data_IF_370041806782
#
_entry.id   IF_370041806782
#
_cell.length_a   1.000
_cell.length_b   1.000
_cell.length_c   1.000
_cell.angle_alpha   90.00
_cell.angle_beta   90.00
_cell.angle_gamma   90.00
#
_symmetry.space_group_name_H-M   'P 1'
#
loop_
_entity.id
_entity.type
_entity.pdbx_description
1 polymer ?
#
# COMPACT_ATOMS: atom_id res chain seq x y z
N UNK A 1 -19.82 13.31 2.93
CA UNK A 1 -20.72 13.88 2.67
C UNK A 1 -20.63 14.67 1.61
N UNK A 2 -21.69 14.53 0.26
CA UNK A 2 -21.67 15.20 -0.75
C UNK A 2 -21.25 17.01 -1.15
N UNK A 3 -20.08 17.10 -1.48
CA UNK A 3 -19.66 18.45 -1.95
C UNK A 3 -20.80 19.56 -2.18
N UNK A 4 -21.76 19.15 -2.85
CA UNK A 4 -22.53 20.40 -2.72
C UNK A 4 -24.18 20.69 -1.50
N UNK A 5 -24.16 19.67 -0.60
CA UNK A 5 -24.25 19.68 0.70
C UNK A 5 -23.60 20.13 1.76
N UNK A 6 -22.57 20.12 1.71
CA UNK A 6 -21.45 21.15 2.26
C UNK A 6 -21.91 22.61 2.27
N UNK A 7 -21.09 22.64 0.82
CA UNK A 7 -21.82 24.10 0.40
C UNK A 7 -22.98 24.86 0.43
N UNK A 8 -24.18 23.85 0.34
CA UNK A 8 -25.82 24.56 0.60
C UNK A 8 -25.80 25.00 1.95
N UNK A 9 -25.50 24.00 3.33
CA UNK A 9 -25.13 24.48 4.77
C UNK A 9 -24.25 25.52 4.92
N UNK A 10 -23.27 25.69 4.46
CA UNK A 10 -22.30 27.14 4.72
C UNK A 10 -23.48 28.12 4.31
N UNK A 11 -23.89 28.23 3.07
CA UNK A 11 -24.60 29.17 2.59
C UNK A 11 -25.64 29.44 3.52
N UNK A 12 -26.79 28.35 3.97
CA UNK A 12 -28.07 28.55 4.50
C UNK A 12 -27.52 29.12 6.04
N UNK A 13 -26.41 28.83 6.92
CA UNK A 13 -26.02 29.66 8.11
C UNK A 13 -25.30 30.48 8.03
N UNK A 14 -25.08 30.90 6.76
CA UNK A 14 -24.39 32.31 7.06
C UNK A 14 -25.59 33.60 6.73
N UNK A 15 -26.52 33.26 5.42
CA UNK A 15 -27.61 33.61 5.52
C UNK A 15 -28.25 33.86 6.88
N UNK A 16 -28.55 32.97 7.51
CA UNK A 16 -29.43 32.86 8.49
C UNK A 16 -28.69 34.13 9.55
N UNK A 17 -27.03 33.94 9.77
CA UNK A 17 -26.62 34.63 10.56
C UNK A 17 -26.58 36.82 10.02
N UNK A 18 -26.70 36.68 8.45
CA UNK A 18 -26.40 38.18 8.00
C UNK A 18 -28.12 38.49 8.39
N UNK A 19 -28.92 37.88 8.26
CA UNK A 19 -30.34 38.02 8.27
C UNK A 19 -30.53 38.27 9.96
N UNK A 20 -30.05 37.80 10.70
CA UNK A 20 -30.49 37.81 12.04
C UNK A 20 -30.49 39.21 12.81
N UNK A 21 -29.41 40.40 12.51
CA UNK A 21 -30.37 41.49 12.99
C UNK A 21 -31.69 41.86 12.47
N UNK A 22 -32.26 41.80 11.37
CA UNK A 22 -33.41 41.58 11.28
C UNK A 22 -34.19 41.39 11.88
N UNK A 23 -34.14 40.10 12.90
CA UNK A 23 -34.80 39.30 13.82
C UNK A 23 -35.19 40.26 14.80
N UNK A 24 -34.03 40.74 15.57
CA UNK A 24 -34.03 41.46 17.00
C UNK A 24 -34.22 42.65 17.22
N UNK A 25 -34.74 43.45 15.48
CA UNK A 25 -34.85 44.93 15.51
C UNK A 25 -36.80 44.53 15.86
N UNK A 26 -37.23 45.26 16.91
CA UNK A 26 -38.39 45.08 17.74
C UNK A 26 -38.89 46.35 17.61
N UNK A 27 -40.07 46.88 16.95
CA UNK A 27 -41.08 47.89 17.11
C UNK A 27 -40.75 48.90 15.98
N UNK A 28 -39.55 49.21 16.32
CA UNK A 28 -38.91 50.45 15.35
C UNK A 28 -38.59 49.85 13.97
N UNK A 29 -38.75 50.22 12.63
CA UNK A 29 -37.85 49.59 11.78
C UNK A 29 -36.29 50.15 12.06
N UNK A 30 -35.59 48.83 10.98
CA UNK A 30 -33.99 49.60 10.76
C UNK A 30 -34.40 50.02 9.54
N UNK A 31 -33.13 50.99 9.97
CA UNK A 31 -32.69 51.88 8.75
C UNK A 31 -31.77 51.02 7.76
N UNK A 32 -31.33 51.02 6.05
CA UNK A 32 -30.42 50.15 5.40
C UNK A 32 -29.34 50.21 6.15
N UNK A 33 -28.83 51.91 6.73
CA UNK A 33 -27.43 51.87 7.12
C UNK A 33 -27.27 51.37 8.45
N UNK A 34 -28.18 51.15 9.28
CA UNK A 34 -28.37 50.74 10.48
C UNK A 34 -28.48 49.15 10.37
N UNK A 35 -28.85 48.34 9.29
CA UNK A 35 -28.91 46.88 9.14
C UNK A 35 -27.35 46.80 8.54
N UNK A 36 -26.66 47.56 7.62
CA UNK A 36 -25.35 47.70 7.06
C UNK A 36 -24.03 47.23 8.09
N UNK A 37 -24.17 48.26 8.72
CA UNK A 37 -23.27 48.67 10.22
C UNK A 37 -23.79 47.35 11.05
N UNK A 38 -24.73 46.86 11.43
CA UNK A 38 -24.75 45.85 12.30
C UNK A 38 -24.46 44.48 11.66
N UNK A 39 -24.60 44.80 10.34
CA UNK A 39 -23.94 43.44 9.80
C UNK A 39 -22.17 43.12 9.66
N UNK A 40 -21.72 43.83 10.64
CA UNK A 40 -20.14 43.84 10.84
C UNK A 40 -20.04 42.56 11.75
N UNK A 41 -20.98 42.69 13.02
CA UNK A 41 -20.80 41.48 13.66
C UNK A 41 -20.50 39.79 13.11
N UNK A 42 -21.33 39.38 12.69
CA UNK A 42 -21.40 38.25 11.44
C UNK A 42 -20.40 38.32 10.17
N UNK A 43 -20.02 39.52 9.83
CA UNK A 43 -19.10 39.53 9.24
C UNK A 43 -17.48 39.44 9.75
N UNK A 44 -17.32 39.87 10.34
CA UNK A 44 -15.99 39.14 12.12
C UNK A 44 -16.43 37.75 11.83
N UNK A 45 -17.17 37.37 12.39
CA UNK A 45 -17.40 35.82 13.33
C UNK A 45 -16.79 35.14 11.90
N UNK A 46 -17.66 35.75 10.60
CA UNK A 46 -17.21 34.64 9.18
C UNK A 46 -15.45 35.14 8.90
N UNK A 47 -14.77 35.87 9.03
CA UNK A 47 -13.67 35.75 9.18
C UNK A 47 -12.99 35.19 9.60
N UNK A 48 -13.41 35.07 11.01
CA UNK A 48 -12.62 34.23 12.53
C UNK A 48 -12.80 32.79 12.10
N UNK A 49 -14.00 32.62 11.38
CA UNK A 49 -14.43 30.70 11.16
C UNK A 49 -13.33 30.09 10.01
N UNK A 50 -13.46 31.19 8.90
CA UNK A 50 -12.88 30.48 8.11
C UNK A 50 -10.97 31.00 7.76
N UNK A 51 -10.67 31.86 8.48
CA UNK A 51 -9.42 32.03 8.98
C UNK A 51 -8.63 30.89 9.95
N UNK A 52 -9.51 30.45 10.27
CA UNK A 52 -8.99 29.18 11.81
C UNK A 52 -9.41 27.96 10.54
N UNK A 53 -10.65 27.76 9.70
CA UNK A 53 -10.67 26.66 9.49
C UNK A 53 -10.05 26.19 7.87
N UNK A 54 -9.26 27.87 7.12
CA UNK A 54 -8.49 27.39 5.82
C UNK A 54 -6.86 27.39 6.30
N UNK A 55 -6.59 27.97 7.21
CA UNK A 55 -5.34 28.71 7.33
C UNK A 55 -4.63 28.30 8.84
N UNK A 56 -5.22 28.60 9.84
CA UNK A 56 -4.87 28.79 11.49
C UNK A 56 -4.71 27.27 11.60
N UNK A 57 -5.98 26.22 11.97
CA UNK A 57 -5.71 25.12 12.19
C UNK A 57 -4.66 23.90 11.01
N UNK A 58 -4.77 23.71 10.26
CA UNK A 58 -4.22 23.32 9.09
C UNK A 58 -2.55 23.82 9.44
N UNK A 59 -2.26 24.85 9.28
CA UNK A 59 -1.27 25.47 9.03
C UNK A 59 -0.09 25.09 10.93
N UNK A 60 -1.20 25.34 11.66
CA UNK A 60 -0.26 25.27 13.17
C UNK A 60 -0.52 24.13 13.79
N UNK A 61 -2.26 23.69 14.23
CA UNK A 61 -2.79 22.97 15.13
C UNK A 61 -2.55 21.30 14.79
N UNK A 62 -2.74 20.92 13.46
CA UNK A 62 -2.03 19.91 12.63
C UNK A 62 -0.52 19.69 12.28
N UNK A 63 -0.17 20.71 12.68
CA UNK A 63 1.34 20.70 12.13
C UNK A 63 2.17 20.58 13.26
N UNK A 64 1.58 20.17 14.28
CA UNK A 64 1.99 20.18 16.06
C UNK A 64 2.08 20.92 16.61
N UNK A 65 2.25 22.29 16.10
CA UNK A 65 2.58 23.57 16.72
C UNK A 65 1.49 24.43 17.40
N UNK A 66 0.82 23.41 18.40
CA UNK A 66 -0.23 23.92 19.22
C UNK A 66 -0.21 25.30 20.18
N UNK A 67 1.15 25.41 20.68
CA UNK A 67 0.99 26.62 20.93
C UNK A 67 1.39 28.40 20.42
N UNK A 68 1.92 27.71 18.92
CA UNK A 68 1.25 28.94 18.29
C UNK A 68 0.18 29.24 17.92
N UNK A 69 -0.58 28.08 17.64
CA UNK A 69 -2.04 27.98 17.69
C UNK A 69 -2.56 28.97 18.54
N UNK A 70 -2.95 28.80 19.76
CA UNK A 70 -3.10 29.32 20.82
C UNK A 70 -2.59 30.69 21.22
N UNK A 71 -1.89 31.00 20.67
CA UNK A 71 -1.17 32.54 21.05
C UNK A 71 -1.79 33.32 19.89
N UNK A 72 -1.83 32.88 18.48
CA UNK A 72 -2.20 33.52 17.76
C UNK A 72 -3.84 33.82 17.29
N UNK A 73 -4.99 32.77 17.88
CA UNK A 73 -5.77 32.36 17.97
C UNK A 73 -6.68 33.41 19.15
N UNK A 74 -6.36 33.42 20.31
CA UNK A 74 -6.01 33.99 21.45
C UNK A 74 -5.99 36.02 21.26
N UNK A 75 -4.63 36.74 20.65
CA UNK A 75 -4.40 37.47 20.38
C UNK A 75 -5.56 37.92 19.10
N UNK A 76 -5.90 37.10 17.96
CA UNK A 76 -6.82 37.69 17.64
C UNK A 76 -8.60 37.74 18.01
N UNK A 77 -8.45 37.13 18.54
CA UNK A 77 -10.05 36.66 18.94
C UNK A 77 -10.28 38.07 20.40
N UNK A 78 -9.12 38.14 20.95
CA UNK A 78 -9.21 38.96 22.13
C UNK A 78 -9.09 40.72 21.06
N UNK A 79 -8.58 40.75 20.18
CA UNK A 79 -8.47 42.17 19.65
C UNK A 79 -9.64 42.44 18.78
N UNK A 80 -10.59 41.20 18.25
CA UNK A 80 -11.47 41.78 17.20
C UNK A 80 -12.62 41.47 18.60
N UNK A 81 -12.54 40.94 19.65
CA UNK A 81 -13.79 40.78 20.22
C UNK A 81 -13.59 42.28 20.60
N UNK A 82 -12.28 43.46 21.13
CA UNK A 82 -12.84 44.40 22.27
C UNK A 82 -13.02 45.37 20.36
N UNK A 83 -12.41 45.06 19.33
CA UNK A 83 -12.98 45.95 18.57
C UNK A 83 -14.59 46.01 17.73
N UNK A 84 -15.09 44.54 18.17
CA UNK A 84 -16.38 44.01 17.82
C UNK A 84 -17.67 45.29 18.78
N UNK A 85 -16.99 45.35 20.35
CA UNK A 85 -17.64 45.69 20.82
C UNK A 85 -17.47 47.44 20.77
N UNK A 86 -16.49 47.93 20.75
CA UNK A 86 -16.74 49.79 19.97
C UNK A 86 -17.20 49.94 18.97
N UNK A 87 -17.50 49.02 17.81
CA UNK A 87 -18.32 49.50 16.62
C UNK A 87 -19.46 48.96 17.09
N UNK A 88 -19.98 48.04 17.51
CA UNK A 88 -21.34 48.16 18.97
C UNK A 88 -22.03 49.01 19.22
N UNK A 89 -21.27 49.45 20.01
CA UNK A 89 -21.31 50.65 20.73
C UNK A 89 -21.59 52.01 20.34
N UNK A 90 -20.61 52.18 19.26
CA UNK A 90 -20.57 53.06 18.38
C UNK A 90 -21.33 53.30 17.62
N UNK A 91 -22.05 52.08 16.93
CA UNK A 91 -23.41 52.07 16.06
C UNK A 91 -24.56 52.15 16.96
N UNK A 92 -24.54 51.93 18.46
CA UNK A 92 -26.17 52.00 19.13
C UNK A 92 -25.84 53.75 19.43
N UNK A 93 -25.18 54.05 19.73
CA UNK A 93 -24.76 55.38 20.02
C UNK A 93 -25.71 56.22 18.57
N UNK A 94 -25.40 55.95 17.42
CA UNK A 94 -25.24 57.02 16.54
C UNK A 94 -27.24 56.58 15.81
N UNK A 95 -27.40 55.93 16.25
CA UNK A 95 -28.76 54.97 15.89
C UNK A 95 -29.91 55.01 16.83
N UNK A 96 -29.20 55.02 18.55
CA UNK A 96 -29.96 55.34 19.47
C UNK A 96 -30.14 56.01 20.28
N UNK A 97 -29.90 56.77 20.20
CA UNK A 97 -29.02 58.10 21.35
C UNK A 97 -29.61 57.67 22.87
N UNK A 98 -28.67 57.09 23.72
CA UNK A 98 -29.01 56.46 25.15
C UNK A 98 -29.60 57.77 26.00
N UNK A 99 -30.45 57.95 26.30
CA UNK A 99 -31.45 58.73 27.48
C UNK A 99 -30.05 58.94 28.46
N UNK A 100 -29.92 60.24 29.10
CA UNK A 100 -28.99 60.66 30.07
C UNK A 100 -28.87 59.06 31.04
N UNK A 101 -29.85 58.88 31.92
CA UNK A 101 -29.96 57.81 32.42
C UNK A 101 -29.08 57.08 32.49
N UNK A 102 -28.38 56.20 31.21
CA UNK A 102 -27.46 55.31 30.73
C UNK A 102 -26.24 55.60 31.19
N UNK A 103 -25.92 56.95 31.08
CA UNK A 103 -24.78 57.47 30.99
C UNK A 103 -23.67 57.01 32.11
N UNK A 104 -23.46 56.30 32.76
CA UNK A 104 -22.82 55.64 33.53
C UNK A 104 -22.71 54.18 33.83
N UNK A 105 -22.60 53.40 33.10
CA UNK A 105 -22.86 51.80 32.83
C UNK A 105 -21.56 51.91 33.46
N UNK A 106 -21.49 50.95 34.78
CA UNK A 106 -20.19 50.59 35.54
C UNK A 106 -19.33 49.89 35.11
N UNK A 107 -18.31 50.14 34.61
CA UNK A 107 -17.16 49.77 33.89
C UNK A 107 -17.07 48.12 34.21
N UNK A 108 -17.56 47.84 34.95
CA UNK A 108 -17.92 46.16 35.06
C UNK A 108 -19.13 45.29 34.20
N UNK A 109 -20.22 46.05 33.39
CA UNK A 109 -20.93 45.81 32.47
C UNK A 109 -19.91 46.02 31.40
N UNK A 110 -19.17 46.91 31.13
CA UNK A 110 -18.62 47.16 29.44
C UNK A 110 -17.71 45.84 29.30
N UNK A 111 -16.72 45.71 30.59
CA UNK A 111 -16.50 44.73 30.62
C UNK A 111 -17.13 42.57 30.89
N UNK A 112 -18.23 42.91 30.85
CA UNK A 112 -18.94 42.10 30.91
C UNK A 112 -19.30 41.47 28.93
N UNK A 113 -19.94 42.75 28.47
CA UNK A 113 -20.35 42.78 27.28
C UNK A 113 -18.90 42.80 26.21
N UNK A 114 -17.74 42.95 26.56
CA UNK A 114 -16.55 42.82 25.80
C UNK A 114 -16.01 40.95 26.15
N UNK A 115 -16.17 40.76 27.05
CA UNK A 115 -16.21 39.11 27.36
C UNK A 115 -17.42 38.08 26.69
N UNK A 116 -18.48 39.17 26.44
CA UNK A 116 -19.27 38.60 25.45
C UNK A 116 -18.67 38.39 24.44
N UNK A 117 -18.58 38.86 23.49
CA UNK A 117 -17.99 39.46 22.22
C UNK A 117 -17.04 38.19 21.91
N UNK A 118 -15.97 38.34 23.07
CA UNK A 118 -14.47 37.34 22.86
C UNK A 118 -15.43 36.37 22.80
N UNK A 119 -16.00 35.81 23.54
CA UNK A 119 -16.67 33.48 24.00
C UNK A 119 -17.27 33.85 22.60
N UNK A 120 -18.29 34.86 21.91
CA UNK A 120 -18.61 34.66 20.49
C UNK A 120 -17.69 34.20 20.09
N UNK A 121 -16.85 34.52 19.28
CA UNK A 121 -15.43 34.66 18.62
C UNK A 121 -15.21 33.65 18.61
N UNK A 122 -14.87 33.17 19.87
CA UNK A 122 -14.06 32.10 20.39
C UNK A 122 -14.99 30.85 20.26
N UNK A 123 -15.94 30.79 19.94
CA UNK A 123 -17.64 29.54 19.75
C UNK A 123 -16.91 29.52 18.73
N UNK A 124 -16.73 30.23 17.59
CA UNK A 124 -16.46 30.19 15.82
C UNK A 124 -15.50 29.96 15.33
N UNK A 125 -13.93 30.26 16.10
CA UNK A 125 -13.10 29.52 16.27
C UNK A 125 -12.65 28.32 16.65
N UNK A 126 -13.51 27.87 17.74
CA UNK A 126 -12.94 26.45 17.89
C UNK A 126 -13.92 25.65 17.35
N UNK A 127 -15.06 26.18 16.88
CA UNK A 127 -15.81 24.99 16.03
C UNK A 127 -15.60 24.77 14.74
N UNK A 128 -14.78 25.84 13.75
CA UNK A 128 -13.99 26.04 12.82
C UNK A 128 -12.58 25.50 12.67
N UNK A 129 -12.54 24.97 13.89
CA UNK A 129 -10.79 24.31 14.26
C UNK A 129 -11.67 22.52 14.34
N UNK A 130 -12.69 22.74 14.67
CA UNK A 130 -12.90 20.75 15.07
C UNK A 130 -13.79 20.45 13.61
N UNK A 131 -14.23 21.38 13.13
CA UNK A 131 -14.83 21.24 11.83
C UNK A 131 -13.47 20.40 10.85
N UNK A 132 -12.67 21.48 10.86
CA UNK A 132 -11.29 21.07 10.07
C UNK A 132 -10.16 20.30 10.54
N UNK A 133 -10.33 19.29 11.60
CA UNK A 133 -9.63 18.50 11.89
C UNK A 133 -10.41 17.36 11.92
N UNK A 134 -11.71 17.39 12.09
CA UNK A 134 -12.47 16.00 12.27
C UNK A 134 -12.64 15.75 10.04
N UNK A 135 -12.62 16.66 9.42
CA UNK A 135 -12.37 16.45 8.05
C UNK A 135 -11.24 15.94 8.06
N UNK A 136 -9.91 16.28 7.99
CA UNK A 136 -8.67 16.01 8.27
C UNK A 136 -8.30 14.63 8.76
N UNK A 137 -9.13 14.57 10.17
CA UNK A 137 -8.40 12.99 10.23
C UNK A 137 -9.35 11.98 9.39
N UNK A 138 -10.91 11.82 8.88
CA UNK A 138 -11.52 11.22 8.15
C UNK A 138 -10.80 10.83 7.37
N UNK A 139 -10.04 12.09 6.52
CA UNK A 139 -9.56 11.74 5.18
C UNK A 139 -8.10 10.74 4.90
N UNK A 140 -7.60 11.20 6.39
CA UNK A 140 -6.42 10.65 6.55
C UNK A 140 -6.43 9.13 7.14
N UNK A 141 -7.73 8.85 7.82
CA UNK A 141 -8.39 7.14 7.82
C UNK A 141 -8.81 6.44 6.89
N UNK A 142 -9.09 7.44 5.85
CA UNK A 142 -9.96 6.96 4.74
C UNK A 142 -8.71 6.29 3.84
N UNK A 143 -7.22 7.08 3.31
CA UNK A 143 -5.88 6.97 2.79
C UNK A 143 -5.70 5.64 3.63
N UNK A 144 -5.46 5.25 5.02
CA UNK A 144 -4.87 4.69 5.81
C UNK A 144 -5.68 3.15 5.61
N UNK A 145 -7.11 3.24 5.03
CA UNK A 145 -7.85 1.94 5.10
C UNK A 145 -7.24 1.78 3.64
N UNK A 146 -7.45 2.45 2.67
CA UNK A 146 -7.52 2.16 1.09
C UNK A 146 -5.89 1.47 0.91
N UNK A 147 -5.00 1.97 1.67
CA UNK A 147 -3.82 1.57 1.54
C UNK A 147 -3.45 0.04 2.61
N UNK A 148 -4.05 -0.27 3.31
CA UNK A 148 -4.09 -1.87 3.80
C UNK A 148 -4.77 -2.59 3.19
N UNK A 149 -6.00 -2.05 2.51
CA UNK A 149 -6.62 -2.93 1.21
C UNK A 149 -5.61 -3.20 0.68
N UNK A 150 -5.19 -2.06 -0.07
CA UNK A 150 -4.38 -2.32 -1.50
C UNK A 150 -3.05 -3.74 -0.88
N UNK A 151 -2.75 -3.40 0.28
CA UNK A 151 -1.55 -4.13 0.89
C UNK A 151 -2.03 -5.29 0.88
N UNK A 152 -3.55 -5.70 1.16
CA UNK A 152 -3.71 -6.92 1.70
C UNK A 152 -3.94 -7.66 0.26
N UNK A 153 -4.38 -6.94 -0.60
CA UNK A 153 -4.76 -7.47 -2.04
C UNK A 153 -3.58 -7.74 -2.73
N UNK A 154 -2.72 -7.24 -2.80
CA UNK A 154 -1.20 -7.21 -3.02
C UNK A 154 -0.48 -8.50 -2.92
N UNK A 155 -0.63 -8.73 -0.88
CA UNK A 155 -0.28 -10.08 -0.49
C UNK A 155 -1.16 -11.37 -1.06
N UNK A 156 -2.16 -11.42 -1.32
CA UNK A 156 -2.74 -12.39 -1.66
C UNK A 156 -2.81 -12.67 -3.17
N UNK A 157 -2.29 -11.59 -4.22
CA UNK A 157 -2.17 -11.28 -5.00
C UNK A 157 -0.40 -12.31 -5.38
N UNK A 158 0.73 -11.84 -4.45
CA UNK A 158 1.83 -12.28 -4.56
C UNK A 158 1.70 -14.03 -4.17
N UNK A 159 0.83 -14.38 -3.01
CA UNK A 159 0.43 -15.80 -2.87
C UNK A 159 -0.13 -16.35 -3.84
N UNK A 160 -1.17 -15.76 -4.52
CA UNK A 160 -1.59 -16.63 -5.95
C UNK A 160 -0.52 -16.94 -6.84
N UNK A 161 0.09 -16.07 -6.70
CA UNK A 161 1.23 -15.96 -8.16
C UNK A 161 2.13 -17.35 -7.82
N UNK A 162 2.51 -17.35 -6.35
CA UNK A 162 3.60 -18.26 -5.81
C UNK A 162 2.98 -20.04 -6.49
N UNK A 163 1.73 -20.01 -6.24
CA UNK A 163 1.33 -21.22 -7.20
C UNK A 163 0.83 -21.08 -8.52
N UNK A 164 2.02 -21.23 -9.42
CA UNK A 164 1.54 -21.40 -10.98
C UNK A 164 0.58 -22.18 -11.08
N UNK A 165 -0.96 -21.70 -11.25
CA UNK A 165 -2.29 -22.12 -11.83
C UNK A 165 -2.48 -23.13 -13.00
N UNK A 166 -1.43 -22.53 -13.89
CA UNK A 166 -1.48 -23.18 -15.42
C UNK A 166 -0.30 -24.74 -14.97
N UNK A 167 0.27 -24.86 -14.55
CA UNK A 167 1.42 -25.97 -13.99
C UNK A 167 0.21 -26.86 -13.11
N UNK A 168 -0.25 -26.40 -12.27
CA UNK A 168 -1.51 -27.06 -11.42
C UNK A 168 -2.52 -27.49 -12.10
N UNK A 169 -3.07 -27.23 -12.81
CA UNK A 169 -4.28 -27.75 -13.39
C UNK A 169 -3.57 -28.69 -15.03
N UNK A 170 -2.78 -28.07 -15.41
CA UNK A 170 -1.96 -29.12 -16.17
C UNK A 170 -1.59 -30.61 -15.57
N UNK A 171 -1.19 -30.07 -14.74
CA UNK A 171 -1.00 -31.71 -13.45
C UNK A 171 -2.06 -32.58 -13.50
N UNK A 172 -2.87 -31.73 -13.08
CA UNK A 172 -4.46 -32.54 -12.77
C UNK A 172 -5.03 -33.18 -13.96
N UNK A 173 -4.91 -32.64 -15.08
CA UNK A 173 -5.46 -32.98 -16.15
C UNK A 173 -4.72 -34.23 -16.53
N UNK A 174 -3.46 -34.70 -16.13
CA UNK A 174 -2.48 -35.41 -16.70
C UNK A 174 -2.90 -36.68 -15.92
N UNK A 175 -3.17 -36.30 -14.25
CA UNK A 175 -3.56 -37.13 -13.60
C UNK A 175 -4.53 -37.98 -13.54
N UNK A 176 -5.55 -37.22 -14.27
CA UNK A 176 -6.93 -37.64 -14.39
C UNK A 176 -6.83 -38.32 -16.00
N UNK A 177 -6.11 -38.33 -16.99
CA UNK A 177 -5.94 -38.97 -17.95
C UNK A 177 -5.34 -40.56 -17.13
N UNK A 178 -4.30 -40.11 -16.71
CA UNK A 178 -3.53 -41.71 -15.96
C UNK A 178 -4.65 -42.12 -14.97
N UNK A 179 -5.67 -41.87 -14.50
CA UNK A 179 -6.54 -42.68 -14.06
C UNK A 179 -7.20 -43.65 -14.79
N UNK A 180 -7.13 -43.61 -16.05
CA UNK A 180 -7.86 -44.40 -17.03
C UNK A 180 -6.46 -45.29 -17.62
N UNK A 181 -6.10 -45.50 -17.88
CA UNK A 181 -4.80 -46.01 -18.47
C UNK A 181 -3.54 -46.55 -17.04
N UNK A 182 -3.08 -45.64 -15.66
CA UNK A 182 -2.61 -46.85 -15.08
C UNK A 182 -2.57 -45.69 -13.47
N UNK A 183 -3.58 -46.43 -12.95
CA UNK A 183 -3.89 -46.15 -11.90
C UNK A 183 -2.89 -46.05 -10.77
N UNK A 184 -2.14 -46.83 -10.81
CA UNK A 184 -0.55 -46.58 -9.78
C UNK A 184 0.01 -45.90 -10.00
N UNK A 185 0.17 -45.51 -11.37
CA UNK A 185 1.05 -43.84 -11.36
C UNK A 185 -0.02 -42.37 -11.42
N UNK A 186 -0.67 -42.65 -11.30
CA UNK A 186 -2.14 -41.66 -11.07
C UNK A 186 -1.90 -41.54 -9.93
N UNK A 187 -2.12 -42.70 -8.69
CA UNK A 187 -1.60 -42.22 -7.38
C UNK A 187 -0.42 -41.79 -7.06
N UNK A 188 0.69 -42.02 -7.70
CA UNK A 188 1.88 -41.65 -7.43
C UNK A 188 1.86 -40.01 -7.58
N UNK A 189 1.22 -39.77 -8.85
CA UNK A 189 1.29 -38.45 -9.29
C UNK A 189 0.52 -37.57 -8.35
N UNK A 190 -0.66 -37.92 -7.93
CA UNK A 190 -1.72 -37.66 -6.48
C UNK A 190 -0.35 -36.99 -5.47
N UNK A 191 0.72 -38.09 -5.26
CA UNK A 191 1.38 -38.00 -3.45
C UNK A 191 2.43 -37.11 -3.90
N UNK A 192 2.84 -37.21 -5.16
CA UNK A 192 3.47 -36.07 -5.81
C UNK A 192 3.76 -34.42 -5.48
N UNK A 193 2.41 -34.42 -6.29
CA UNK A 193 1.61 -33.16 -6.18
C UNK A 193 1.26 -32.72 -4.80
N UNK A 194 0.71 -33.72 -3.99
CA UNK A 194 0.61 -32.98 -2.55
C UNK A 194 1.72 -32.62 -1.84
N UNK A 195 3.01 -33.28 -2.11
CA UNK A 195 4.02 -32.86 -1.36
C UNK A 195 4.31 -31.56 -2.06
N UNK A 196 4.78 -31.30 -2.94
CA UNK A 196 5.08 -30.03 -3.48
C UNK A 196 3.74 -28.95 -2.63
N UNK A 197 2.20 -29.42 -3.03
CA UNK A 197 1.44 -28.14 -2.63
C UNK A 197 1.75 -27.69 -1.05
N UNK A 198 2.46 -28.56 -0.35
CA UNK A 198 2.38 -28.73 1.46
C UNK A 198 3.48 -28.05 1.44
N UNK A 199 4.78 -28.53 0.90
CA UNK A 199 6.16 -27.46 0.07
C UNK A 199 6.10 -26.02 0.19
N UNK A 200 5.24 -25.47 -0.62
CA UNK A 200 4.81 -24.23 -1.35
C UNK A 200 3.82 -23.07 -0.02
N UNK A 201 3.14 -24.09 0.68
CA UNK A 201 2.12 -23.53 1.54
C UNK A 201 2.66 -23.05 2.91
N UNK A 202 3.72 -23.70 3.31
CA UNK A 202 4.19 -23.56 4.61
C UNK A 202 5.66 -23.38 4.41
N UNK A 203 6.48 -23.97 3.81
CA UNK A 203 7.73 -23.27 3.93
C UNK A 203 8.23 -22.09 3.02
N UNK A 204 7.19 -21.59 2.16
CA UNK A 204 7.45 -20.55 1.50
C UNK A 204 7.61 -19.26 2.23
N UNK A 205 7.42 -18.80 3.31
CA UNK A 205 7.02 -17.96 4.57
C UNK A 205 8.16 -17.81 5.18
N UNK A 206 9.24 -18.63 5.33
CA UNK A 206 10.09 -18.10 5.65
C UNK A 206 11.42 -17.76 4.77
N UNK A 207 12.61 -16.54 5.06
CA UNK A 207 13.44 -15.66 4.50
C UNK A 207 14.49 -16.90 4.04
N UNK A 208 14.44 -17.99 4.70
CA UNK A 208 15.54 -19.12 4.15
C UNK A 208 15.00 -20.47 4.49
N UNK A 209 15.43 -21.16 3.26
CA UNK A 209 14.67 -22.78 3.54
C UNK A 209 16.46 -23.25 3.55
N UNK A 210 16.29 -24.84 4.18
CA UNK A 210 17.36 -25.72 3.79
C UNK A 210 17.25 -26.03 2.52
N UNK A 211 19.11 -26.24 1.89
CA UNK A 211 18.78 -26.59 0.30
C UNK A 211 18.41 -27.41 -0.01
N UNK A 212 18.33 -28.83 1.09
CA UNK A 212 17.52 -30.14 0.93
C UNK A 212 16.16 -30.06 0.58
N UNK A 213 15.48 -29.19 1.32
CA UNK A 213 14.47 -29.14 1.24
C UNK A 213 14.11 -28.32 -0.63
N UNK A 214 15.13 -27.60 -0.99
CA UNK A 214 14.39 -26.97 -2.73
C UNK A 214 15.28 -28.22 -3.26
N UNK A 215 15.85 -28.69 -2.67
CA UNK A 215 16.32 -30.07 -3.93
C UNK A 215 14.95 -31.18 -3.79
N UNK A 216 14.75 -31.59 -2.76
CA UNK A 216 13.23 -32.56 -2.66
C UNK A 216 12.47 -31.98 -3.20
N UNK A 217 12.46 -30.79 -3.34
CA UNK A 217 10.95 -29.88 -3.79
C UNK A 217 11.14 -30.43 -5.23
N UNK A 218 12.26 -29.76 -6.20
CA UNK A 218 12.90 -29.56 -7.52
C UNK A 218 13.05 -31.29 -7.71
N UNK A 219 13.35 -32.33 -6.75
CA UNK A 219 12.45 -33.64 -6.99
C UNK A 219 11.62 -34.26 -7.16
N UNK A 220 10.77 -33.55 -6.80
CA UNK A 220 9.21 -34.07 -6.80
C UNK A 220 8.76 -33.38 -7.88
N UNK A 221 9.19 -31.98 -8.40
CA UNK A 221 8.86 -31.28 -9.47
C UNK A 221 9.50 -32.30 -10.86
N UNK A 222 10.43 -32.66 -10.84
CA UNK A 222 10.97 -33.72 -11.81
C UNK A 222 10.53 -34.82 -11.89
N UNK A 223 10.49 -35.70 -10.87
CA UNK A 223 9.57 -36.95 -11.13
C UNK A 223 7.71 -36.74 -12.17
N UNK A 224 7.25 -35.50 -11.25
CA UNK A 224 6.33 -35.48 -11.67
C UNK A 224 6.29 -35.09 -13.49
N UNK A 225 6.90 -34.19 -13.56
CA UNK A 225 7.42 -33.82 -15.15
C UNK A 225 7.57 -35.37 -16.03
N UNK A 226 8.80 -36.21 -15.72
CA UNK A 226 8.97 -37.32 -16.05
C UNK A 226 7.89 -38.20 -16.15
N UNK A 227 6.64 -38.40 -15.42
CA UNK A 227 5.37 -38.89 -16.16
C UNK A 227 4.60 -38.55 -17.16
N UNK A 228 4.90 -37.37 -17.91
CA UNK A 228 4.26 -37.13 -19.07
C UNK A 228 5.01 -37.08 -19.88
N UNK A 229 6.24 -37.41 -19.73
CA UNK A 229 7.52 -37.27 -21.00
C UNK A 229 7.73 -38.40 -21.74
N UNK A 230 7.58 -38.51 -23.00
CA UNK A 230 7.74 -39.39 -24.20
C UNK A 230 9.16 -40.15 -23.58
N UNK A 231 9.52 -41.64 -24.06
CA UNK A 231 10.23 -42.49 -23.79
C UNK A 231 11.84 -41.74 -24.50
N UNK A 232 11.54 -40.69 -25.42
CA UNK A 232 12.41 -39.84 -26.46
C UNK A 232 13.71 -38.54 -25.60
N UNK A 233 12.72 -38.24 -24.29
CA UNK A 233 12.84 -37.45 -23.38
C UNK A 233 13.92 -37.81 -22.20
N UNK A 234 15.26 -37.78 -22.67
CA UNK A 234 16.56 -38.32 -21.26
C UNK A 234 16.49 -36.74 -19.91
N UNK A 235 16.23 -37.06 -18.66
CA UNK A 235 15.57 -36.42 -17.92
C UNK A 235 17.01 -36.41 -17.18
N UNK A 236 17.86 -36.19 -15.94
CA UNK A 236 18.84 -36.11 -15.38
C UNK A 236 19.22 -35.62 -14.16
N UNK A 237 19.01 -35.16 -12.94
CA UNK A 237 19.05 -35.13 -11.94
C UNK A 237 19.81 -35.31 -10.82
N UNK A 238 21.35 -34.44 -10.73
CA UNK A 238 21.75 -34.63 -9.70
C UNK A 238 22.90 -33.71 -8.59
N UNK A 239 22.56 -33.89 -7.58
CA UNK A 239 22.64 -33.36 -6.59
C UNK A 239 24.12 -33.50 -5.55
N UNK A 240 25.28 -32.65 -5.25
CA UNK A 240 26.23 -32.59 -4.65
C UNK A 240 26.58 -31.66 -3.69
N UNK A 241 25.64 -32.27 -2.70
CA UNK A 241 26.06 -31.42 -1.40
C UNK A 241 27.64 -31.93 -0.26
N UNK A 242 28.05 -30.91 0.09
CA UNK A 242 29.20 -31.79 0.82
C UNK A 242 28.66 -32.00 2.27
N UNK A 243 27.88 -30.87 2.45
CA UNK A 243 27.18 -30.64 4.09
C UNK A 243 25.28 -30.54 3.79
N UNK A 244 24.97 -30.74 5.30
CA UNK A 244 23.31 -30.76 5.49
C UNK A 244 22.84 -29.42 5.68
N UNK A 245 23.92 -28.37 6.20
CA UNK A 245 22.94 -27.07 6.73
C UNK A 245 23.39 -25.46 6.19
N UNK A 246 23.36 -25.81 4.79
CA UNK A 246 23.33 -24.62 3.90
C UNK A 246 21.77 -24.62 3.62
N UNK A 247 21.83 -23.07 3.79
CA UNK A 247 20.45 -23.05 3.51
C UNK A 247 20.76 -21.46 2.50
N UNK A 248 19.41 -21.27 1.47
CA UNK A 248 18.88 -20.74 0.17
C UNK A 248 17.27 -20.13 0.74
N UNK A 249 17.52 -19.03 -0.86
CA UNK A 249 16.15 -18.35 -0.81
C UNK A 249 15.23 -19.08 -1.56
N UNK A 250 14.29 -19.69 -0.54
CA UNK A 250 13.37 -20.00 -1.43
C UNK A 250 12.72 -20.61 -3.29
N UNK A 251 12.57 -21.38 -3.79
CA UNK A 251 12.08 -20.49 -5.22
C UNK A 251 13.13 -20.36 -5.80
N UNK A 252 14.44 -20.32 -5.28
CA UNK A 252 15.24 -19.78 -6.60
C UNK A 252 15.14 -20.57 -7.79
N UNK A 253 16.09 -21.81 -7.45
CA UNK A 253 16.37 -22.92 -8.74
C UNK A 253 14.49 -23.64 -9.90
N UNK A 254 13.50 -22.97 -8.84
CA UNK A 254 12.77 -24.03 -9.62
C UNK A 254 12.02 -23.51 -10.89
N UNK A 255 12.38 -21.89 -10.91
CA UNK A 255 11.64 -21.53 -12.29
C UNK A 255 12.44 -21.99 -13.28
N UNK A 256 13.84 -22.14 -12.92
CA UNK A 256 14.64 -22.21 -14.22
C UNK A 256 14.99 -23.81 -14.55
N UNK A 257 14.68 -24.81 -13.55
CA UNK A 257 13.77 -26.15 -14.14
C UNK A 257 12.35 -25.84 -14.69
N UNK A 258 11.77 -25.22 -14.01
CA UNK A 258 10.34 -24.81 -15.07
C UNK A 258 10.69 -24.72 -16.71
N UNK A 259 11.43 -23.75 -16.59
CA UNK A 259 12.07 -23.28 -17.81
C UNK A 259 12.42 -24.19 -18.94
N UNK A 260 13.44 -25.23 -18.54
CA UNK A 260 14.23 -26.05 -18.97
C UNK A 260 13.13 -27.01 -19.66
N UNK A 261 12.15 -27.41 -19.28
CA UNK A 261 11.13 -28.45 -19.38
C UNK A 261 10.23 -27.66 -20.24
N UNK A 262 9.92 -26.49 -20.22
CA UNK A 262 8.88 -25.44 -21.41
C UNK A 262 9.47 -25.59 -22.61
N UNK A 263 10.68 -25.32 -22.65
CA UNK A 263 11.68 -25.20 -23.78
C UNK A 263 12.64 -26.45 -24.11
N UNK A 264 12.83 -27.24 -23.52
CA UNK A 264 13.88 -28.11 -23.71
C UNK A 264 13.26 -29.22 -23.74
N UNK A 265 12.32 -29.57 -24.45
CA UNK A 265 11.16 -30.92 -24.36
C UNK A 265 11.02 -30.51 -25.71
N UNK A 266 10.70 -31.90 -27.29
CA UNK A 266 10.12 -31.69 -27.75
C UNK A 266 8.99 -32.49 -27.82
N UNK A 267 7.78 -32.67 -28.29
CA UNK A 267 6.99 -33.87 -28.75
C UNK A 267 7.77 -34.92 -29.06
N UNK A 268 8.31 -34.12 -30.68
CA UNK A 268 8.56 -35.21 -32.11
C UNK A 268 10.05 -35.46 -32.01
N UNK A 269 11.10 -34.51 -31.28
CA UNK A 269 12.50 -35.09 -31.37
C UNK A 269 13.24 -35.01 -30.60
N UNK A 270 14.34 -35.65 -30.08
CA UNK A 270 15.36 -36.50 -29.15
C UNK A 270 15.43 -35.44 -28.26
N UNK A 271 15.02 -35.59 -26.92
CA UNK A 271 15.10 -34.38 -25.96
C UNK A 271 16.05 -34.39 -25.13
N UNK A 272 16.82 -33.46 -24.34
CA UNK A 272 17.64 -33.49 -22.52
C UNK A 272 16.90 -32.52 -21.94
N UNK A 273 17.20 -32.82 -20.71
CA UNK A 273 17.10 -31.98 -20.09
C UNK A 273 18.24 -32.26 -18.89
N UNK A 274 19.09 -32.01 -18.29
CA UNK A 274 20.25 -32.15 -17.35
C UNK A 274 20.07 -31.12 -16.21
N UNK A 275 20.23 -31.28 -14.56
CA UNK A 275 20.54 -30.52 -13.52
C UNK A 275 21.13 -30.93 -13.12
N UNK A 276 21.72 -29.99 -12.32
CA UNK A 276 22.78 -30.81 -11.29
C UNK A 276 23.53 -29.55 -10.14
N UNK A 277 22.88 -29.68 -9.07
CA UNK A 277 23.03 -28.98 -8.01
C UNK A 277 24.12 -28.93 -6.86
N UNK A 278 25.20 -28.67 -6.95
CA UNK A 278 26.64 -28.46 -6.33
C UNK A 278 26.69 -27.29 -5.42
N UNK A 279 26.89 -27.79 -3.98
CA UNK A 279 27.13 -26.97 -2.70
C UNK A 279 27.95 -27.50 -1.91
N UNK A 280 29.01 -26.30 -1.78
CA UNK A 280 29.93 -26.26 -0.49
C UNK A 280 29.75 -25.10 0.53
N UNK A 281 30.94 -25.23 1.26
CA UNK A 281 30.76 -24.45 2.58
C UNK A 281 30.44 -22.84 1.80
N UNK A 282 30.76 -22.56 1.09
CA UNK A 282 31.16 -21.04 0.56
C UNK A 282 30.44 -20.87 -0.92
N UNK A 283 29.85 -22.00 -1.64
CA UNK A 283 29.38 -21.80 -3.13
C UNK A 283 28.20 -22.44 -3.23
N UNK A 284 27.19 -21.90 -3.79
CA UNK A 284 25.85 -23.19 -4.70
C UNK A 284 25.79 -23.04 -5.74
N UNK A 285 26.13 -23.87 -6.77
CA UNK A 285 25.94 -23.65 -8.12
C UNK A 285 24.91 -24.79 -8.52
N UNK A 286 24.04 -24.18 -9.22
CA UNK A 286 22.67 -24.76 -10.36
C UNK A 286 22.93 -24.30 -11.59
N UNK A 287 22.98 -25.61 -11.92
CA UNK A 287 23.91 -25.80 -13.45
C UNK A 287 22.66 -26.79 -14.66
N UNK A 288 21.98 -25.98 -15.50
CA UNK A 288 20.84 -26.59 -15.69
C UNK A 288 21.55 -26.35 -17.25
N UNK A 289 21.01 -27.66 -17.91
CA UNK A 289 21.49 -28.00 -19.57
C UNK A 289 20.41 -28.54 -20.76
N UNK A 290 19.70 -28.23 -20.96
CA UNK A 290 18.49 -28.65 -21.94
C UNK A 290 18.55 -28.63 -23.59
N UNK A 291 17.95 -29.45 -24.22
CA UNK A 291 18.14 -29.14 -25.69
C UNK A 291 17.16 -27.92 -25.94
N UNK A 292 17.70 -27.00 -27.23
CA UNK A 292 16.96 -25.56 -26.98
C UNK A 292 15.86 -25.92 -28.27
N UNK A 293 14.77 -25.77 -28.42
CA UNK A 293 13.76 -25.73 -28.91
C UNK A 293 12.99 -24.33 -28.63
N UNK A 294 13.05 -23.44 -29.23
CA UNK A 294 12.85 -21.99 -29.45
C UNK A 294 11.22 -21.93 -29.86
N UNK A 295 10.01 -21.66 -29.15
CA UNK A 295 8.68 -21.50 -29.87
C UNK A 295 9.06 -20.12 -30.77
N UNK A 296 8.08 -20.54 -32.06
CA UNK A 296 7.75 -19.36 -32.76
C UNK A 296 7.32 -17.96 -32.03
N UNK A 297 7.84 -16.93 -32.74
CA UNK A 297 7.46 -15.79 -31.90
C UNK A 297 5.66 -15.00 -31.96
N UNK A 298 5.35 -16.08 -32.42
CA UNK A 298 3.61 -16.09 -32.30
C UNK A 298 2.92 -16.54 -31.17
N UNK A 299 3.74 -17.42 -30.12
CA UNK A 299 3.09 -17.70 -28.99
C UNK A 299 3.71 -16.75 -27.91
N UNK A 300 2.76 -16.06 -27.59
CA UNK A 300 2.71 -14.91 -26.33
C UNK A 300 2.61 -15.43 -24.86
N UNK A 301 2.54 -16.39 -24.59
CA UNK A 301 2.64 -17.63 -23.58
C UNK A 301 3.64 -17.37 -23.00
N UNK A 302 4.00 -15.93 -21.96
CA UNK A 302 4.35 -16.20 -20.87
C UNK A 302 5.87 -15.77 -20.84
N UNK A 303 6.61 -14.88 -22.17
CA UNK A 303 7.90 -14.65 -22.75
C UNK A 303 8.23 -13.98 -21.39
N UNK A 304 9.39 -14.04 -20.43
CA UNK A 304 10.04 -13.29 -19.67
C UNK A 304 9.92 -13.02 -18.60
N UNK A 305 8.34 -13.37 -18.04
CA UNK A 305 8.19 -13.30 -16.93
C UNK A 305 8.87 -14.02 -15.83
N UNK A 306 9.16 -14.97 -15.77
CA UNK A 306 9.62 -16.24 -14.96
C UNK A 306 11.27 -15.88 -14.82
N UNK A 307 11.87 -15.70 -15.76
CA UNK A 307 13.01 -15.08 -15.96
C UNK A 307 13.96 -13.40 -14.79
N UNK A 308 12.66 -12.91 -15.06
CA UNK A 308 12.73 -11.59 -14.80
C UNK A 308 12.42 -11.63 -13.05
N UNK A 309 11.53 -12.53 -12.86
CA UNK A 309 11.31 -12.87 -10.83
C UNK A 309 12.45 -13.49 -10.47
N UNK A 310 13.07 -14.33 -10.92
CA UNK A 310 14.33 -15.30 -10.65
C UNK A 310 15.48 -14.20 -10.67
N UNK A 311 15.64 -13.27 -11.28
CA UNK A 311 16.38 -12.19 -11.58
C UNK A 311 16.57 -11.29 -10.17
N UNK A 312 15.04 -10.92 -9.84
CA UNK A 312 14.90 -9.83 -9.07
C UNK A 312 14.79 -10.57 -7.71
N UNK A 313 14.58 -12.01 -7.43
CA UNK A 313 14.84 -12.48 -6.21
C UNK A 313 16.40 -12.73 -5.63
N UNK A 314 16.88 -12.71 -6.93
CA UNK A 314 18.34 -13.42 -6.78
C UNK A 314 19.38 -11.49 -6.39
N UNK A 315 19.09 -10.78 -7.07
CA UNK A 315 19.26 -9.15 -6.66
C UNK A 315 18.63 -8.86 -5.23
N UNK A 316 17.82 -9.78 -4.83
CA UNK A 316 17.06 -9.12 -3.23
C UNK A 316 17.81 -10.11 -2.34
N UNK A 317 18.10 -11.28 -2.65
CA UNK A 317 18.38 -12.34 -1.62
C UNK A 317 19.91 -12.22 -1.60
N UNK A 318 21.00 -12.01 -2.51
CA UNK A 318 22.20 -12.49 -3.14
C UNK A 318 23.00 -11.30 -3.72
N UNK A 319 22.28 -9.74 -3.63
CA UNK A 319 23.24 -8.80 -4.08
C UNK A 319 24.96 -8.42 -4.00
N UNK A 320 25.60 -9.10 -5.37
CA UNK A 320 26.86 -9.08 -5.41
C UNK A 320 27.52 -10.06 -5.22
N UNK A 321 26.75 -11.08 -4.42
CA UNK A 321 27.27 -12.74 -4.14
C UNK A 321 26.81 -13.45 -5.01
N UNK A 322 26.21 -13.11 -6.15
CA UNK A 322 25.84 -14.27 -7.60
C UNK A 322 26.06 -14.40 -9.21
N UNK A 323 26.33 -15.24 -9.33
CA UNK A 323 26.53 -14.66 -10.67
C UNK A 323 25.44 -15.60 -11.46
N UNK A 324 24.57 -15.04 -12.91
CA UNK A 324 23.92 -15.93 -13.75
C UNK A 324 24.58 -15.88 -14.84
N UNK A 325 25.01 -17.07 -15.64
CA UNK A 325 25.03 -16.81 -17.11
C UNK A 325 24.32 -17.48 -18.03
N UNK A 326 23.41 -17.12 -19.05
CA UNK A 326 22.46 -17.79 -19.75
C UNK A 326 23.68 -17.76 -21.26
N UNK A 327 23.20 -18.95 -21.87
CA UNK A 327 23.64 -19.02 -23.34
C UNK A 327 23.10 -20.04 -24.07
N UNK A 328 23.13 -19.46 -25.03
CA UNK A 328 22.82 -21.14 -26.59
C UNK A 328 24.55 -21.33 -27.04
N UNK A 329 24.53 -22.99 -26.59
CA UNK A 329 25.71 -23.48 -27.22
C UNK A 329 25.29 -24.46 -28.08
N UNK A 330 26.70 -24.85 -28.57
CA UNK A 330 26.15 -26.47 -29.45
C UNK A 330 25.62 -26.06 -30.78
N UNK A 331 26.12 -24.74 -31.59
CA UNK A 331 25.28 -24.37 -32.86
C UNK A 331 23.41 -24.16 -32.34
N UNK A 332 23.56 -23.53 -31.41
CA UNK A 332 22.08 -23.27 -31.17
C UNK A 332 21.50 -24.45 -30.46
N UNK A 333 21.34 -25.70 -30.78
CA UNK A 333 20.88 -27.05 -30.00
C UNK A 333 20.51 -27.10 -28.20
N UNK A 334 21.51 -26.50 -27.64
CA UNK A 334 21.32 -26.49 -26.32
C UNK A 334 21.52 -25.13 -25.67
N UNK A 335 20.48 -24.81 -24.87
CA UNK A 335 20.00 -23.87 -23.64
C UNK A 335 21.12 -24.48 -22.21
N UNK A 336 21.81 -23.17 -22.00
CA UNK A 336 22.88 -23.52 -20.63
C UNK A 336 22.37 -22.63 -19.89
N UNK A 337 22.21 -22.64 -18.30
CA UNK A 337 22.09 -21.66 -17.42
C UNK A 337 22.57 -22.12 -16.34
N UNK A 338 23.05 -21.23 -15.66
CA UNK A 338 23.88 -21.72 -14.40
C UNK A 338 24.15 -20.48 -13.45
N UNK A 339 23.33 -20.49 -12.37
CA UNK A 339 23.32 -19.68 -11.45
C UNK A 339 24.48 -20.22 -10.15
N UNK A 340 25.49 -19.23 -10.07
CA UNK A 340 26.46 -19.62 -8.47
C UNK A 340 26.11 -18.12 -7.81
N UNK A 341 25.72 -19.20 -6.84
CA UNK A 341 25.89 -18.47 -5.54
C UNK A 341 27.22 -18.44 -4.46
N UNK A 342 27.98 -17.37 -4.35
CA UNK A 342 29.12 -17.28 -3.23
C UNK A 342 28.42 -16.47 -2.43
N UNK A 343 29.38 -17.06 -0.81
CA UNK A 343 29.19 -16.32 0.38
C UNK A 343 27.82 -16.65 0.80
N UNK A 344 26.74 -17.72 1.04
CA UNK A 344 25.91 -17.98 0.53
C UNK A 344 25.13 -17.84 2.41
N UNK A 345 26.07 -17.77 3.13
CA UNK A 345 25.79 -17.59 4.55
C UNK A 345 25.83 -15.89 5.20
N UNK A 346 26.22 -15.34 4.74
CA UNK A 346 26.74 -13.53 5.20
C UNK A 346 24.77 -13.57 4.18
N UNK A 347 24.79 -13.48 3.05
CA UNK A 347 23.72 -13.28 2.49
C UNK A 347 22.51 -13.78 3.33
N UNK A 348 22.32 -14.59 3.91
CA UNK A 348 20.98 -15.55 4.80
C UNK A 348 21.00 -14.67 6.11
N UNK A 349 22.33 -14.24 6.49
CA UNK A 349 22.25 -14.04 7.55
C UNK A 349 21.63 -12.12 7.21
N UNK A 350 21.86 -11.86 6.76
CA UNK A 350 20.82 -10.42 6.00
C UNK A 350 19.53 -10.61 6.36
N UNK A 351 19.07 -11.31 5.29
CA UNK A 351 17.52 -11.67 5.09
C UNK A 351 16.80 -12.11 6.72
N UNK A 352 17.60 -12.53 6.96
CA UNK A 352 17.43 -12.95 8.66
C UNK A 352 17.17 -11.38 9.77
N UNK A 353 17.87 -10.52 9.30
CA UNK A 353 17.92 -9.32 10.18
C UNK A 353 16.93 -8.30 9.97
N UNK A 354 16.66 -8.14 8.07
CA UNK A 354 15.53 -7.23 7.80
C UNK A 354 13.79 -7.42 8.50
N UNK A 355 13.62 -8.62 8.96
CA UNK A 355 12.59 -9.16 9.44
C UNK A 355 12.34 -8.01 11.05
#
# INVERSE_FOLDING_TARGET
>A
MNKRLKYFLHIVFWAYMFLSPLTFARGTGITMTQYVMNCMSPLIMMVVFYLNYFWLAPHYYAAGKHRYFLLINTILVICLGIGLHYWTDFTNNLFQPVSPTYKGLANIEVFFFVLRDIINLAIFATAATCIALSQRWYWAEQARNKAEAARTDAELSNLRNQINPHFLLNTLNNIYALTAFDTDKAQEAIRELSNMLRHILYDYQQPAVPLDDEVEFIRNYVKLMKLRLPDTVKVTFDVRSSKSDITIAPMIFISLVENAFKHGVSPTEPSFVRITIEADDDNIICDIRNSNYPKPASDHSGHGIGLQQIQRRLELAYFEHYTWTKEVVTNGKVYHSRIHITDWKESNSKLKSEE
#
